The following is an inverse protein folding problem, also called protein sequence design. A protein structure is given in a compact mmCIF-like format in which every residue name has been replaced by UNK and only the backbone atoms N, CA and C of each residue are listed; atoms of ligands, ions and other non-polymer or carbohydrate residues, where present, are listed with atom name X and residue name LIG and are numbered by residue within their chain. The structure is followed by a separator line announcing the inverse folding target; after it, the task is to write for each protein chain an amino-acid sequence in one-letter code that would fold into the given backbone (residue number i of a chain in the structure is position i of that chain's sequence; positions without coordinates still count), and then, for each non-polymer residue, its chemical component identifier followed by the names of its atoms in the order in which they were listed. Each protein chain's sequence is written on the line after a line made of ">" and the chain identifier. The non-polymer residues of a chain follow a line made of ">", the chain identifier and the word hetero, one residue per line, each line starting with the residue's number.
data_IF_164560814104
#
_entry.id   IF_164560814104
#
_cell.length_a   1.000
_cell.length_b   1.000
_cell.length_c   1.000
_cell.angle_alpha   90.00
_cell.angle_beta   90.00
_cell.angle_gamma   90.00
#
_symmetry.space_group_name_H-M   'P 1'
#
loop_
_entity.id
_entity.type
_entity.pdbx_description
1 polymer ?
#
# COMPACT_ATOMS: atom_id res chain seq x y z
N UNK A 1 17.77 -11.15 -5.23
CA UNK A 1 17.04 -10.98 -6.45
C UNK A 1 16.74 -9.47 -6.33
N UNK A 2 15.90 -8.68 -7.07
CA UNK A 2 15.24 -7.43 -7.07
C UNK A 2 14.09 -7.59 -8.01
N UNK A 3 13.14 -7.09 -7.33
CA UNK A 3 11.67 -6.96 -8.64
C UNK A 3 11.67 -6.69 -9.79
N UNK A 4 12.48 -5.35 -9.84
CA UNK A 4 13.22 -5.10 -11.23
C UNK A 4 14.11 -5.98 -12.05
N UNK A 5 14.13 -7.17 -12.00
CA UNK A 5 15.19 -8.01 -12.26
C UNK A 5 14.27 -9.10 -12.89
N UNK A 6 13.08 -8.93 -12.16
CA UNK A 6 12.08 -10.20 -12.47
C UNK A 6 10.48 -9.26 -13.80
N UNK A 7 10.69 -8.26 -13.38
CA UNK A 7 9.52 -7.41 -14.66
C UNK A 7 10.44 -5.85 -14.69
N UNK A 8 10.35 -5.87 -15.94
CA UNK A 8 10.78 -4.23 -16.03
C UNK A 8 9.87 -3.03 -15.34
N UNK A 9 10.35 -1.87 -15.02
CA UNK A 9 9.56 -1.11 -13.98
C UNK A 9 8.30 -0.53 -14.48
N UNK A 10 8.26 -0.27 -15.73
CA UNK A 10 6.94 -0.13 -16.54
C UNK A 10 5.78 -0.90 -16.13
N UNK A 11 6.17 -2.67 -16.35
CA UNK A 11 5.17 -3.27 -15.96
C UNK A 11 4.93 -3.10 -14.46
N UNK A 12 5.33 -2.91 -13.56
CA UNK A 12 5.01 -2.36 -12.10
C UNK A 12 3.87 -0.96 -11.76
N UNK A 13 4.74 -0.02 -13.08
CA UNK A 13 3.65 1.19 -13.04
C UNK A 13 2.11 0.74 -13.62
N UNK A 14 2.10 -0.18 -14.62
CA UNK A 14 0.80 -0.31 -15.00
C UNK A 14 0.26 -1.29 -13.76
N UNK A 15 0.93 -2.07 -13.14
CA UNK A 15 0.38 -2.89 -11.80
C UNK A 15 -0.82 -2.19 -11.12
N UNK A 16 0.03 -1.04 -10.58
CA UNK A 16 0.01 -0.23 -9.43
C UNK A 16 -1.00 0.71 -9.97
N UNK A 17 -1.35 0.90 -11.31
CA UNK A 17 -1.63 1.98 -12.08
C UNK A 17 -3.27 0.87 -11.97
N UNK A 18 -3.32 -0.49 -12.30
CA UNK A 18 -4.77 -1.23 -12.45
C UNK A 18 -5.28 -1.30 -11.23
N UNK A 19 -4.45 -1.10 -10.04
CA UNK A 19 -5.01 -1.72 -9.05
C UNK A 19 -5.53 -0.11 -8.47
N UNK A 20 -5.54 0.68 -8.65
CA UNK A 20 -6.14 2.12 -8.57
C UNK A 20 -7.59 2.21 -9.46
N UNK A 21 -7.34 2.00 -10.84
CA UNK A 21 -8.35 2.20 -11.20
C UNK A 21 -9.71 0.94 -11.29
N UNK A 22 -9.07 0.06 -10.61
CA UNK A 22 -10.05 -1.35 -10.12
C UNK A 22 -10.57 -1.01 -9.01
N UNK A 23 -10.11 -0.44 -7.55
CA UNK A 23 -10.25 -0.70 -6.47
C UNK A 23 -10.59 0.46 -5.61
N UNK A 24 -9.77 1.68 -6.40
CA UNK A 24 -9.52 3.04 -5.92
C UNK A 24 -8.70 3.05 -4.68
N UNK A 25 -7.69 2.70 -4.77
CA UNK A 25 -6.24 2.76 -3.26
C UNK A 25 -5.00 3.41 -4.00
N UNK A 26 -4.52 4.07 -2.96
CA UNK A 26 -3.21 4.32 -2.97
C UNK A 26 -2.15 3.35 -3.16
N UNK A 27 -1.66 2.68 -4.56
CA UNK A 27 -1.23 1.64 -4.62
C UNK A 27 0.41 1.82 -5.02
N UNK A 28 1.02 0.76 -4.03
CA UNK A 28 2.55 0.83 -4.13
C UNK A 28 3.27 -0.41 -4.01
N UNK A 29 3.95 -1.10 -4.93
CA UNK A 29 4.85 -1.96 -5.00
C UNK A 29 6.05 -1.36 -3.70
N UNK A 30 6.74 -1.99 -2.80
CA UNK A 30 7.90 -1.66 -2.15
C UNK A 30 8.96 -2.97 -2.31
N UNK A 31 10.54 -2.17 -2.35
CA UNK A 31 11.27 -3.16 -2.16
C UNK A 31 11.33 -3.87 -0.43
N UNK A 32 12.83 -4.40 0.03
CA UNK A 32 12.65 -5.28 0.61
C UNK A 32 13.04 -4.23 1.68
N UNK A 33 13.40 -3.00 1.63
CA UNK A 33 13.81 -1.34 2.10
C UNK A 33 12.47 -1.06 2.34
N UNK A 34 11.55 -1.14 2.31
CA UNK A 34 10.20 -0.31 1.84
C UNK A 34 10.07 1.14 1.15
N UNK A 35 10.88 0.39 0.40
CA UNK A 35 11.00 2.11 -0.91
C UNK A 35 10.22 1.62 -1.77
N UNK A 36 9.01 2.29 -2.38
CA UNK A 36 8.39 2.21 -3.77
C UNK A 36 9.33 2.13 -4.91
N UNK A 37 8.86 0.87 -5.79
CA UNK A 37 9.99 0.97 -6.73
C UNK A 37 10.12 1.55 -8.15
N UNK A 38 8.36 2.31 -8.08
CA UNK A 38 8.22 2.96 -9.14
C UNK A 38 8.50 4.66 -9.45
N UNK A 39 8.24 4.98 -8.52
CA UNK A 39 8.30 6.89 -7.87
C UNK A 39 7.45 7.46 -8.96
N UNK A 40 6.29 6.54 -9.08
CA UNK A 40 4.93 7.64 -9.04
C UNK A 40 3.47 7.27 -8.86
N UNK A 41 3.82 7.77 -7.21
CA UNK A 41 3.10 7.69 -6.21
C UNK A 41 1.46 8.01 -7.21
N UNK A 42 0.19 7.00 -6.85
CA UNK A 42 -1.07 7.71 -6.85
C UNK A 42 -1.38 7.24 -5.68
N UNK A 43 -2.58 8.80 -5.81
CA UNK A 43 -3.46 8.87 -4.10
C UNK A 43 -4.83 8.93 -4.78
N UNK A 44 -5.55 7.92 -4.01
CA UNK A 44 -7.24 7.88 -4.31
C UNK A 44 -7.99 9.10 -3.26
N UNK A 45 -7.15 9.66 -2.32
CA UNK A 45 -7.66 10.79 -1.76
C UNK A 45 -6.89 11.98 -1.33
N UNK A 46 -7.47 13.41 -0.61
CA UNK A 46 -6.50 14.36 -0.66
C UNK A 46 -5.61 14.06 0.62
N UNK A 47 -5.86 13.34 1.65
CA UNK A 47 -5.08 13.26 2.73
C UNK A 47 -3.95 12.39 2.96
N UNK A 48 -3.72 11.33 1.68
CA UNK A 48 -2.38 10.80 1.83
C UNK A 48 -1.10 11.83 1.02
N UNK A 49 -1.33 12.60 0.20
CA UNK A 49 -0.16 12.98 -0.16
C UNK A 49 0.06 14.18 0.75
N UNK A 50 -0.99 14.78 1.55
CA UNK A 50 -0.56 15.78 2.37
C UNK A 50 0.25 14.84 3.89
N UNK A 51 -0.17 13.97 3.91
CA UNK A 51 0.76 12.75 5.02
C UNK A 51 1.88 12.89 4.73
N UNK A 52 2.25 12.75 3.38
CA UNK A 52 3.39 12.19 2.53
C UNK A 52 4.53 13.53 2.32
N UNK A 53 3.67 14.45 2.33
CA UNK A 53 4.67 15.79 1.80
C UNK A 53 5.26 16.84 3.19
N UNK A 54 4.74 15.99 4.36
CA UNK A 54 5.13 16.42 5.62
C UNK A 54 5.80 15.69 6.40
N UNK A 55 7.08 15.71 6.64
CA UNK A 55 8.47 15.14 6.79
C UNK A 55 7.84 14.19 8.32
N UNK A 56 7.64 14.80 9.98
CA UNK A 56 6.77 14.11 10.41
C UNK A 56 5.59 13.49 10.14
N UNK A 57 4.79 13.73 9.70
CA UNK A 57 3.71 12.53 9.39
C UNK A 57 4.06 11.25 8.19
N UNK A 58 4.73 11.75 7.72
CA UNK A 58 5.19 10.85 6.66
C UNK A 58 6.29 9.66 7.71
N UNK A 59 6.83 9.85 8.32
CA UNK A 59 7.72 9.10 9.48
C UNK A 59 6.96 8.22 10.22
N UNK A 60 6.31 9.03 10.71
CA UNK A 60 4.90 8.80 12.06
C UNK A 60 4.35 7.57 11.68
N UNK A 61 3.64 8.18 10.64
CA UNK A 61 2.27 7.68 9.98
C UNK A 61 2.87 5.88 8.79
N UNK A 62 3.69 6.87 7.41
CA UNK A 62 3.35 6.19 6.14
C UNK A 62 4.77 4.99 6.31
N UNK A 63 6.05 5.24 7.05
CA UNK A 63 7.35 4.63 6.95
C UNK A 63 7.09 3.94 8.29
N UNK A 64 6.41 4.11 9.25
CA UNK A 64 6.58 3.15 10.21
C UNK A 64 5.03 2.18 9.92
N UNK A 65 4.20 2.44 9.11
CA UNK A 65 3.29 1.58 8.82
C UNK A 65 3.58 0.46 7.73
N UNK A 66 4.32 1.01 6.94
CA UNK A 66 5.25 0.15 5.91
C UNK A 66 5.63 -0.82 6.19
N UNK A 67 7.04 -0.24 7.43
CA UNK A 67 7.98 -1.00 7.46
C UNK A 67 6.88 -2.71 8.23
N UNK A 68 5.95 -1.89 9.47
CA UNK A 68 5.22 -3.13 10.44
C UNK A 68 4.91 -4.08 9.38
N UNK A 69 4.00 -3.32 8.47
CA UNK A 69 3.01 -4.24 7.60
C UNK A 69 4.00 -5.65 7.17
N UNK A 70 4.75 -4.95 6.38
CA UNK A 70 6.20 -5.98 5.35
C UNK A 70 6.55 -6.38 6.70
N UNK A 71 7.03 -6.25 7.22
CA UNK A 71 8.03 -6.93 8.60
C UNK A 71 7.04 -8.31 9.00
N UNK A 72 5.41 -7.99 9.40
CA UNK A 72 4.28 -8.87 9.56
C UNK A 72 4.25 -9.83 8.36
N UNK A 73 3.75 -9.95 6.78
CA UNK A 73 3.74 -10.09 5.64
C UNK A 73 5.04 -11.15 5.64
N UNK A 74 5.98 -10.40 5.75
CA UNK A 74 7.45 -11.16 5.60
C UNK A 74 7.46 -12.88 6.75
N UNK A 75 7.44 -12.79 7.75
CA UNK A 75 6.96 -12.98 8.82
C UNK A 75 6.41 -13.93 8.62
N UNK A 76 4.90 -14.16 8.27
CA UNK A 76 3.87 -14.88 8.96
C UNK A 76 3.39 -15.49 7.04
N UNK A 77 4.21 -15.09 6.21
CA UNK A 77 4.09 -15.07 4.61
C UNK A 77 2.80 -15.52 4.08
N UNK A 78 1.72 -14.31 4.77
CA UNK A 78 0.64 -14.28 4.11
C UNK A 78 0.29 -12.58 3.65
N UNK A 79 -0.21 -12.26 3.50
CA UNK A 79 -1.26 -10.85 3.43
C UNK A 79 -1.82 -10.52 4.93
N UNK A 80 -1.28 -9.18 5.00
CA UNK A 80 -1.97 -8.45 6.01
C UNK A 80 -2.45 -7.50 5.93
N UNK A 81 -3.72 -7.45 6.60
CA UNK A 81 -4.93 -6.20 6.20
C UNK A 81 -5.33 -6.12 7.96
N UNK A 82 -4.98 -4.40 7.96
CA UNK A 82 -5.32 -3.49 8.88
C UNK A 82 -5.68 -2.22 8.54
N UNK A 83 -5.34 -1.57 9.25
CA UNK A 83 -5.38 -0.02 9.72
C UNK A 83 -3.68 0.67 9.69
N UNK A 84 -3.55 1.89 9.25
CA UNK A 84 -2.56 2.86 9.82
C UNK A 84 -2.47 3.52 10.72
N UNK A 85 -1.76 4.10 11.15
CA UNK A 85 -1.51 5.51 12.20
C UNK A 85 -2.76 6.05 12.06
N UNK A 86 -3.01 6.56 10.57
CA UNK A 86 -4.39 7.60 10.57
C UNK A 86 -5.68 7.00 10.57
N UNK A 87 -5.61 5.40 10.64
CA UNK A 87 -7.11 5.02 10.51
C UNK A 87 -7.36 4.60 9.49
N UNK A 88 -6.36 4.28 8.08
CA UNK A 88 -7.12 4.20 7.01
C UNK A 88 -6.41 2.93 6.92
N UNK A 89 -7.06 2.23 6.11
CA UNK A 89 -7.03 0.56 5.82
C UNK A 89 -5.59 0.53 5.19
N UNK A 90 -4.78 -0.72 5.28
CA UNK A 90 -3.70 -0.70 4.88
C UNK A 90 -3.95 -2.62 4.03
N UNK A 91 -3.48 -2.55 3.08
CA UNK A 91 -3.12 -3.85 2.35
C UNK A 91 -1.89 -4.20 2.21
N UNK A 92 -0.56 -5.37 2.73
CA UNK A 92 0.24 -5.69 1.85
C UNK A 92 0.14 -7.22 2.26
N UNK A 93 0.69 -7.54 0.65
CA UNK A 93 0.85 -8.85 0.23
C UNK A 93 2.09 -9.09 -0.10
N UNK A 94 2.82 -9.91 0.74
CA UNK A 94 4.34 -9.98 0.48
C UNK A 94 4.57 -10.79 -1.16
N UNK A 95 5.76 -11.04 -1.13
CA UNK A 95 6.05 -11.15 -2.77
C UNK A 95 7.55 -12.06 -2.37
N UNK A 96 7.48 -13.74 -2.66
CA UNK A 96 8.78 -14.30 -2.61
C UNK A 96 8.90 -15.01 -4.02
N UNK A 97 9.80 -15.34 -3.91
CA UNK A 97 10.27 -15.99 -5.21
C UNK A 97 11.51 -16.95 -4.86
N UNK A 98 11.31 -18.25 -5.08
CA UNK A 98 12.08 -19.14 -4.72
C UNK A 98 12.80 -19.22 -3.13
N UNK A 99 11.72 -18.97 -2.40
CA UNK A 99 11.63 -18.90 -1.19
C UNK A 99 12.16 -17.33 -0.57
N UNK A 100 12.91 -16.50 -1.36
CA UNK A 100 13.53 -15.28 -1.01
C UNK A 100 12.03 -14.44 -0.95
N UNK A 101 12.33 -13.27 0.21
CA UNK A 101 11.22 -12.43 0.11
C UNK A 101 12.06 -11.01 -0.45
N UNK A 102 10.99 -10.68 -1.57
CA UNK A 102 11.29 -9.30 -2.74
C UNK A 102 10.89 -7.77 -2.04
N UNK A 103 10.00 -7.75 -1.32
CA UNK A 103 8.92 -6.70 -0.87
C UNK A 103 7.95 -6.74 -0.97
N UNK A 104 6.68 -6.02 -0.88
CA UNK A 104 5.38 -6.20 -0.97
C UNK A 104 4.96 -5.16 -1.89
N UNK A 105 3.72 -5.58 -2.35
CA UNK A 105 2.89 -5.47 -3.24
C UNK A 105 1.23 -5.03 -2.82
N UNK A 106 1.13 -3.45 -2.53
CA UNK A 106 -0.68 -3.56 -1.58
C UNK A 106 -0.86 -2.16 -1.75
N UNK A 107 -1.88 -1.52 -1.22
CA UNK A 107 -2.75 -0.41 -1.57
C UNK A 107 -3.00 0.08 0.30
N UNK A 108 -3.32 1.24 0.06
CA UNK A 108 -4.52 1.95 0.95
C UNK A 108 -5.08 2.96 1.01
N UNK A 109 -5.49 3.84 1.60
CA UNK A 109 -6.13 5.09 1.72
C UNK A 109 -7.69 4.98 1.60
N UNK A 110 -8.72 4.29 1.56
CA UNK A 110 -10.15 3.96 2.43
C UNK A 110 -9.95 4.12 4.01
N UNK A 111 -11.29 4.10 4.04
CA UNK A 111 -11.68 3.78 5.19
C UNK A 111 -12.35 2.30 5.35
N UNK A 112 -11.89 1.69 6.92
CA UNK A 112 -12.58 0.67 7.20
C UNK A 112 -13.74 0.86 7.14
N UNK A 113 -15.16 0.00 6.87
CA UNK A 113 -16.21 -0.02 6.78
C UNK A 113 -16.75 0.68 8.30
N UNK A 114 -17.05 1.60 8.71
CA UNK A 114 -17.38 2.00 9.79
C UNK A 114 -16.27 2.17 11.10
N UNK A 115 -15.26 2.98 10.11
CA UNK A 115 -14.14 2.88 10.74
C UNK A 115 -14.09 4.67 11.24
N UNK A 116 -12.94 5.39 11.32
CA UNK A 116 -12.73 6.83 11.72
C UNK A 116 -11.64 7.35 11.79
N UNK A 117 -10.88 8.55 10.82
CA UNK A 117 -9.49 8.74 10.85
C UNK A 117 -9.07 9.14 12.44
N UNK A 118 -8.03 8.75 12.65
CA UNK A 118 -7.10 8.83 13.66
C UNK A 118 -6.61 10.99 13.66
N UNK A 119 -7.74 11.31 14.07
CA UNK A 119 -7.49 12.74 13.86
C UNK A 119 -6.69 13.64 15.02
N UNK A 120 -6.27 12.94 15.80
CA UNK A 120 -5.23 13.59 16.73
C UNK A 120 -3.96 13.56 16.39
N UNK A 121 -3.34 11.97 16.16
CA UNK A 121 -1.93 11.92 14.91
C UNK A 121 -1.58 12.48 13.74
N UNK A 122 -3.15 13.18 13.11
CA UNK A 122 -2.68 14.05 11.98
C UNK A 122 -2.89 15.27 12.45
N UNK A 123 -3.47 15.89 13.29
CA UNK A 123 -2.80 17.09 13.93
C UNK A 123 -1.74 17.40 14.17
N UNK A 124 -1.63 16.03 15.59
CA UNK A 124 0.25 16.34 16.15
C UNK A 124 1.33 16.31 15.13
N UNK A 125 0.98 15.30 13.91
CA UNK A 125 2.25 15.22 12.87
C UNK A 125 2.20 16.21 11.64
N UNK A 126 0.83 16.77 11.76
CA UNK A 126 0.85 17.96 10.47
C UNK A 126 1.22 18.97 10.76
N UNK A 127 0.70 19.66 11.73
CA UNK A 127 0.56 20.48 12.58
C UNK A 127 -0.88 21.51 11.83
N UNK A 128 -2.03 20.88 11.89
CA UNK A 128 -3.11 21.46 11.07
C UNK A 128 -4.49 21.49 12.56
N UNK A 129 -5.40 22.40 12.45
CA UNK A 129 -6.46 22.50 13.08
C UNK A 129 -7.48 21.15 12.66
N UNK A 130 -8.45 20.69 13.78
CA UNK A 130 -9.09 20.08 13.58
C UNK A 130 -10.34 20.42 12.14
N UNK A 131 -10.16 21.65 11.83
CA UNK A 131 -11.24 21.88 10.79
C UNK A 131 -10.31 21.79 9.60
N UNK A 132 -8.97 21.40 9.41
CA UNK A 132 -7.90 21.43 8.13
C UNK A 132 -8.24 19.79 7.92
N UNK A 133 -8.48 19.09 9.16
CA UNK A 133 -8.02 17.49 8.89
C UNK A 133 -9.73 17.26 8.83
N UNK A 134 -10.87 17.65 9.39
CA UNK A 134 -11.94 17.48 8.86
C UNK A 134 -12.02 17.66 6.99
N UNK A 135 -11.47 18.78 6.77
CA UNK A 135 -11.87 18.84 5.43
C UNK A 135 -11.33 18.01 4.12
N UNK A 136 -9.89 17.36 4.31
CA UNK A 136 -9.01 16.74 4.02
C UNK A 136 -9.67 15.48 4.12
N UNK A 137 -10.63 14.65 5.01
CA UNK A 137 -11.28 13.77 4.96
C UNK A 137 -12.24 13.64 4.62
N UNK A 138 -12.79 14.60 3.76
CA UNK A 138 -14.13 14.71 3.50
C UNK A 138 -13.89 14.23 1.85
N UNK A 139 -15.07 13.19 1.48
CA UNK A 139 -14.85 12.30 0.42
C UNK A 139 -14.11 11.06 0.13
N UNK A 140 -13.46 10.64 1.68
CA UNK A 140 -12.68 9.50 2.15
C UNK A 140 -14.11 8.20 1.88
N UNK A 141 -13.89 7.34 0.87
CA UNK A 141 -14.52 6.41 0.66
C UNK A 141 -13.88 5.23 1.70
N UNK A 142 -14.86 4.11 2.00
CA UNK A 142 -14.92 2.93 2.87
C UNK A 142 -14.64 1.93 1.74
N UNK A 143 -14.05 0.78 2.52
CA UNK A 143 -13.97 -0.15 2.33
C UNK A 143 -14.18 -1.67 2.89
N UNK A 144 -15.00 -2.44 2.95
CA UNK A 144 -15.31 -3.83 3.42
C UNK A 144 -14.03 -4.52 3.61
N UNK A 145 -14.09 -5.53 5.08
CA UNK A 145 -13.16 -6.52 5.05
C UNK A 145 -13.02 -7.36 3.84
N UNK A 146 -14.56 -7.77 2.96
CA UNK A 146 -14.57 -8.92 2.06
C UNK A 146 -13.69 -8.18 0.55
N UNK A 147 -14.24 -6.81 0.14
CA UNK A 147 -13.60 -5.89 -0.47
C UNK A 147 -11.75 -5.79 -0.27
N UNK A 148 -11.50 -5.74 0.77
CA UNK A 148 -9.91 -6.00 1.07
C UNK A 148 -9.44 -7.39 0.53
N UNK A 149 -9.87 -8.08 1.61
CA UNK A 149 -9.05 -9.32 0.93
C UNK A 149 -9.41 -9.60 -0.32
N UNK A 150 -10.57 -9.14 -1.57
CA UNK A 150 -10.42 -9.43 -2.73
C UNK A 150 -9.16 -8.48 -3.50
N UNK A 151 -8.94 -7.66 -2.99
CA UNK A 151 -8.34 -6.63 -3.10
C UNK A 151 -6.59 -7.46 -3.10
N UNK A 152 -6.55 -7.93 -2.12
CA UNK A 152 -5.22 -8.99 -1.65
C UNK A 152 -5.02 -10.51 -2.38
N UNK A 153 -6.46 -11.25 -3.10
CA UNK A 153 -6.36 -11.90 -3.93
C UNK A 153 -6.18 -11.80 -5.55
N UNK A 154 -6.62 -10.60 -5.50
CA UNK A 154 -6.10 -10.10 -7.02
C UNK A 154 -4.66 -9.61 -7.03
N UNK A 155 -4.15 -9.26 -6.19
CA UNK A 155 -2.75 -8.70 -6.40
C UNK A 155 -1.63 -10.54 -5.86
N UNK A 156 -2.04 -11.03 -5.46
CA UNK A 156 -1.18 -12.55 -5.09
C UNK A 156 -1.50 -13.25 -6.83
N UNK A 157 -3.02 -13.29 -7.28
CA UNK A 157 -3.28 -14.17 -8.55
C UNK A 157 -2.00 -13.07 -9.64
N UNK A 158 -2.10 -11.74 -10.08
CA UNK A 158 -1.09 -11.35 -10.55
C UNK A 158 0.22 -11.52 -10.60
N UNK A 159 1.02 -11.29 -9.33
CA UNK A 159 2.11 -11.76 -9.30
C UNK A 159 2.40 -13.08 -9.76
N UNK A 160 1.40 -13.97 -9.44
CA UNK A 160 1.89 -15.52 -9.36
C UNK A 160 1.87 -15.79 -11.16
N UNK A 161 0.89 -15.19 -11.58
CA UNK A 161 1.08 -14.65 -12.73
C UNK A 161 2.78 -14.38 -13.57
N UNK A 162 2.82 -13.55 -13.53
CA UNK A 162 4.05 -12.92 -13.44
C UNK A 162 5.22 -13.59 -13.75
N UNK A 163 5.38 -14.39 -12.18
CA UNK A 163 6.61 -15.14 -12.26
C UNK A 163 6.31 -16.66 -13.29
N UNK A 164 5.09 -17.07 -13.01
CA UNK A 164 4.92 -18.00 -14.37
C UNK A 164 5.10 -17.85 -15.59
N UNK A 165 5.08 -16.52 -15.95
CA UNK A 165 5.38 -16.40 -17.50
C UNK A 165 7.00 -16.38 -17.43
N UNK A 166 7.62 -15.57 -16.22
CA UNK A 166 9.52 -15.44 -16.59
C UNK A 166 9.94 -16.59 -16.69
N UNK A 167 9.45 -18.31 -15.71
CA UNK A 167 10.00 -18.89 -15.62
C UNK A 167 9.45 -19.35 -16.81
N UNK A 168 8.58 -19.73 -17.65
CA UNK A 168 8.24 -20.10 -19.12
C UNK A 168 9.47 -19.67 -20.00
N UNK A 169 9.86 -18.68 -20.22
CA UNK A 169 10.44 -17.42 -20.67
C UNK A 169 11.59 -18.15 -20.32
N UNK A 170 12.71 -18.71 -19.32
CA UNK A 170 13.83 -18.98 -19.05
C UNK A 170 14.28 -20.44 -19.35
N UNK A 171 12.94 -21.19 -19.26
CA UNK A 171 12.69 -22.56 -20.12
C UNK A 171 13.01 -22.74 -21.59
#
# INVERSE_FOLDING_TARGET
>A
MKLTEILPVEDWIQFEKELFERFNLNSTVYNTSGIGITGKPIFCNPLCPKIKANKDSLSMICAAGNQNFMAQAKKTKKEVIGECDAGLLKIAVPIFMNGEFLGTAGGCGRLPQGGEVETFILQKSMGLSEKEVADLCQGLESITEVQAQEVANFIQTRISRYFENKIKQAS
#
